data_IF_316147424101
#
_entry.id   IF_316147424101
#
_cell.length_a   1.000
_cell.length_b   1.000
_cell.length_c   1.000
_cell.angle_alpha   90.00
_cell.angle_beta   90.00
_cell.angle_gamma   90.00
#
_symmetry.space_group_name_H-M   'P 1'
#
loop_
_entity.id
_entity.type
_entity.pdbx_description
1 polymer ?
#
# COMPACT_ATOMS: atom_id res chain seq x y z
N UNK A 1 -4.70 -7.00 -12.05
CA UNK A 1 -4.07 -6.26 -10.67
C UNK A 1 -4.34 -6.18 -8.96
N UNK A 2 -5.99 -5.98 -9.06
CA UNK A 2 -6.16 -5.98 -7.98
C UNK A 2 -6.41 -7.54 -7.37
N UNK A 3 -6.95 -8.59 -8.17
CA UNK A 3 -6.82 -10.05 -8.17
C UNK A 3 -5.41 -10.27 -7.51
N UNK A 4 -4.02 -9.82 -7.84
CA UNK A 4 -2.87 -10.49 -7.39
C UNK A 4 -2.77 -9.43 -6.16
N UNK A 5 -3.29 -8.95 -6.05
CA UNK A 5 -3.65 -8.08 -4.39
C UNK A 5 -4.06 -8.72 -3.56
N UNK A 6 -5.39 -9.42 -3.68
CA UNK A 6 -6.29 -9.95 -2.97
C UNK A 6 -5.75 -11.41 -3.29
N UNK A 7 -5.19 -12.13 -3.89
CA UNK A 7 -4.36 -13.26 -3.66
C UNK A 7 -2.93 -13.35 -2.50
N UNK A 8 -2.34 -11.78 -2.83
CA UNK A 8 -1.05 -12.31 -1.43
C UNK A 8 -1.67 -11.62 -0.23
N UNK A 9 -2.99 -11.20 -0.07
CA UNK A 9 -3.71 -10.72 1.35
C UNK A 9 -4.02 -12.23 1.57
N UNK A 10 -4.90 -13.22 0.83
CA UNK A 10 -5.19 -14.55 1.28
C UNK A 10 -4.23 -15.00 1.88
N UNK A 11 -3.02 -15.07 0.54
CA UNK A 11 -1.63 -15.84 1.24
C UNK A 11 -1.06 -15.39 2.82
N UNK A 12 -1.18 -14.67 2.65
CA UNK A 12 -0.75 -13.68 4.66
C UNK A 12 -1.86 -13.88 5.43
N UNK A 13 -3.28 -14.15 4.96
CA UNK A 13 -4.33 -13.99 6.19
C UNK A 13 -4.56 -12.52 6.66
N UNK A 14 -4.47 -11.79 5.67
CA UNK A 14 -4.51 -10.84 6.37
C UNK A 14 -5.60 -9.92 5.35
N UNK A 15 -6.50 -8.92 6.50
CA UNK A 15 -7.63 -8.31 6.12
C UNK A 15 -7.37 -7.02 5.39
N UNK A 16 -8.05 -6.82 3.93
CA UNK A 16 -7.42 -5.56 3.30
C UNK A 16 -7.57 -4.16 4.27
N UNK A 17 -8.89 -4.23 4.88
CA UNK A 17 -9.16 -3.08 5.67
C UNK A 17 -7.79 -2.49 6.66
N UNK A 18 -6.67 -4.24 6.83
CA UNK A 18 -5.83 -3.36 7.90
C UNK A 18 -4.62 -2.87 6.97
N UNK A 19 -4.37 -2.93 5.29
CA UNK A 19 -3.59 -2.94 5.11
C UNK A 19 -3.54 -1.17 4.16
N UNK A 20 -5.12 -1.20 3.85
CA UNK A 20 -5.48 -0.36 3.33
C UNK A 20 -4.62 1.18 3.09
N UNK A 21 -5.25 1.51 4.36
CA UNK A 21 -4.98 3.17 5.16
C UNK A 21 -3.98 3.52 5.36
N UNK A 22 -2.68 2.10 5.87
CA UNK A 22 -1.05 1.92 5.45
C UNK A 22 -0.71 2.38 4.33
N UNK A 23 -1.21 1.95 3.32
CA UNK A 23 -0.68 1.92 2.28
C UNK A 23 -0.83 3.23 0.91
N UNK A 24 -2.24 3.54 1.35
CA UNK A 24 -3.12 5.39 0.97
C UNK A 24 -1.56 5.88 1.42
N UNK A 25 -1.72 5.86 3.09
CA UNK A 25 -0.27 7.30 3.19
C UNK A 25 1.00 6.79 3.16
N UNK A 26 1.81 5.93 2.60
CA UNK A 26 2.84 5.22 2.05
C UNK A 26 2.86 5.89 0.22
N UNK A 27 1.71 6.05 -0.01
CA UNK A 27 1.94 6.05 -2.06
C UNK A 27 1.09 8.05 -1.65
N UNK A 28 0.75 8.17 -0.78
CA UNK A 28 -0.18 9.58 -1.59
C UNK A 28 0.74 11.01 0.08
N UNK A 29 0.83 10.46 0.83
CA UNK A 29 0.91 11.07 2.31
C UNK A 29 -0.44 11.77 2.43
N UNK A 30 -1.48 11.39 2.28
CA UNK A 30 -3.11 11.57 2.71
C UNK A 30 -3.55 10.46 3.34
N UNK A 31 -4.27 10.93 4.01
CA UNK A 31 -5.58 9.91 4.86
C UNK A 31 -6.66 9.72 3.74
N UNK A 32 -6.93 10.68 3.37
CA UNK A 32 -8.29 10.30 2.36
C UNK A 32 -7.42 10.58 1.09
N UNK A 33 -7.84 9.34 -0.11
CA UNK A 33 -7.67 9.05 -1.17
C UNK A 33 -8.69 8.58 -1.88
N UNK A 34 -8.27 8.65 -3.40
CA UNK A 34 -8.98 8.04 -4.44
C UNK A 34 -9.02 6.17 -3.80
N UNK A 35 -9.49 5.20 -4.89
CA UNK A 35 -9.23 3.61 -4.94
C UNK A 35 -7.58 3.89 -4.51
N UNK A 36 -7.70 2.41 -3.83
CA UNK A 36 -5.79 2.27 -3.43
C UNK A 36 -5.49 1.67 -5.16
N UNK A 37 -6.37 1.09 -5.94
CA UNK A 37 -5.78 0.73 -7.56
C UNK A 37 -5.84 1.54 -8.43
N UNK A 38 -6.37 2.48 -8.32
CA UNK A 38 -6.48 3.76 -9.00
C UNK A 38 -5.28 4.40 -8.66
N UNK A 39 -4.35 4.90 -7.53
CA UNK A 39 -3.33 5.29 -6.82
C UNK A 39 -1.93 4.48 -7.22
N UNK A 40 -2.34 3.21 -7.44
CA UNK A 40 -1.09 2.06 -7.86
C UNK A 40 -1.10 2.36 -9.20
N UNK A 41 -2.20 2.50 -10.06
CA UNK A 41 -2.40 2.37 -11.57
C UNK A 41 -1.64 3.74 -11.96
N UNK A 42 -2.13 4.70 -11.33
CA UNK A 42 -1.71 6.37 -11.61
C UNK A 42 0.17 6.25 -11.34
N UNK A 43 0.43 5.89 -10.01
CA UNK A 43 1.77 5.66 -9.57
C UNK A 43 3.13 4.62 -10.48
N UNK A 44 2.74 3.50 -10.69
CA UNK A 44 2.88 2.86 -11.26
C UNK A 44 4.40 1.89 -10.51
N UNK A 45 5.47 3.00 -11.57
CA UNK A 45 7.20 2.68 -10.80
C UNK A 45 7.54 3.47 -9.85
N UNK A 46 6.53 4.10 -9.10
CA UNK A 46 6.93 4.63 -7.82
C UNK A 46 6.41 3.94 -6.56
N UNK A 47 5.39 3.16 -6.77
CA UNK A 47 4.54 2.19 -5.77
C UNK A 47 5.32 1.40 -4.62
N UNK A 48 6.55 0.53 -5.41
CA UNK A 48 7.64 -0.10 -4.58
C UNK A 48 8.62 1.08 -4.02
N UNK A 49 9.40 1.60 -4.57
CA UNK A 49 10.17 2.57 -4.16
C UNK A 49 9.55 3.39 -2.68
N UNK A 50 8.26 3.90 -2.94
CA UNK A 50 7.10 4.21 -2.03
C UNK A 50 7.24 3.77 -0.70
N UNK A 51 6.36 1.96 -1.45
CA UNK A 51 6.49 1.44 -0.01
C UNK A 51 7.82 0.80 1.04
N UNK A 52 8.82 0.57 0.17
CA UNK A 52 9.84 0.70 1.03
C UNK A 52 10.31 1.53 1.37
N UNK A 53 10.07 2.78 1.27
CA UNK A 53 10.34 3.97 1.93
C UNK A 53 9.45 4.09 3.24
N UNK A 54 8.37 3.76 3.22
CA UNK A 54 7.28 3.72 4.29
C UNK A 54 7.62 2.83 5.28
N UNK A 55 8.44 1.91 4.81
CA UNK A 55 8.76 0.65 5.47
C UNK A 55 9.85 0.82 6.76
N UNK A 56 10.69 1.62 5.95
CA UNK A 56 11.84 1.69 6.21
C UNK A 56 12.03 2.91 7.63
N UNK A 57 11.20 3.81 7.22
CA UNK A 57 10.51 4.64 8.23
C UNK A 57 10.25 4.12 9.55
N UNK A 58 9.07 3.37 9.39
CA UNK A 58 8.30 2.33 10.39
C UNK A 58 9.10 1.58 10.89
N UNK A 59 9.96 0.90 10.65
CA UNK A 59 11.30 0.18 11.29
C UNK A 59 11.74 1.15 11.76
N UNK A 60 12.26 2.19 11.87
CA UNK A 60 13.32 3.16 12.40
C UNK A 60 12.65 3.89 13.57
N UNK A 61 11.21 3.81 13.68
CA UNK A 61 10.79 4.71 14.73
C UNK A 61 10.03 3.31 15.53
N UNK A 62 10.31 2.07 15.60
CA UNK A 62 10.01 0.87 16.54
C UNK A 62 10.81 0.88 17.37
#
# INVERSE_FOLDING_TARGET
MEEVFKQVLENHQIKFKLIAQPVRVALTGKTVSPGIFEIIATLDKVVLPRLKAALAHMEARA
#
